data_IF_996925937045
#
_entry.id   IF_996925937045
#
_cell.length_a   1.000
_cell.length_b   1.000
_cell.length_c   1.000
_cell.angle_alpha   90.00
_cell.angle_beta   90.00
_cell.angle_gamma   90.00
#
_symmetry.space_group_name_H-M   'P 1'
#
loop_
_entity.id
_entity.type
_entity.pdbx_description
1 polymer ?
#
# COMPACT_ATOMS: atom_id res chain seq x y z
N UNK A 1 24.83 -20.10 -21.75
CA UNK A 1 24.00 -19.70 -22.53
C UNK A 1 23.55 -18.91 -21.80
N UNK A 2 23.45 -17.70 -20.70
CA UNK A 2 23.60 -17.58 -19.17
C UNK A 2 23.67 -15.69 -19.60
N UNK A 3 24.64 -15.50 -20.44
CA UNK A 3 24.75 -13.90 -20.14
C UNK A 3 23.74 -13.49 -20.76
N UNK A 4 22.66 -13.41 -21.81
CA UNK A 4 21.56 -13.13 -22.44
C UNK A 4 20.33 -12.50 -21.91
N UNK A 5 20.04 -13.81 -20.63
CA UNK A 5 18.81 -13.59 -19.59
C UNK A 5 19.10 -12.70 -19.02
N UNK A 6 20.39 -12.55 -17.92
CA UNK A 6 20.56 -11.67 -17.24
C UNK A 6 20.50 -10.41 -17.44
N UNK A 7 20.91 -9.56 -18.77
CA UNK A 7 20.93 -8.57 -19.54
C UNK A 7 19.74 -8.06 -19.75
N UNK A 8 18.43 -8.77 -20.52
CA UNK A 8 17.24 -8.52 -20.63
C UNK A 8 16.78 -8.33 -19.36
N UNK A 9 16.66 -9.34 -17.81
CA UNK A 9 15.84 -8.83 -16.86
C UNK A 9 16.71 -7.50 -15.98
N UNK A 10 17.72 -7.12 -16.67
CA UNK A 10 18.20 -5.57 -15.72
C UNK A 10 17.75 -4.62 -16.56
N UNK A 11 17.42 -4.34 -17.97
CA UNK A 11 17.06 -3.68 -19.24
C UNK A 11 15.36 -3.50 -18.51
N UNK A 12 14.68 -4.92 -18.56
CA UNK A 12 13.23 -4.60 -18.40
C UNK A 12 13.21 -3.85 -17.12
N UNK A 13 13.83 -4.28 -15.98
CA UNK A 13 13.64 -3.95 -14.47
C UNK A 13 14.07 -2.18 -14.54
N UNK A 14 14.97 -1.81 -15.32
CA UNK A 14 15.44 -0.32 -15.38
C UNK A 14 14.37 0.61 -16.19
N UNK A 15 13.07 -0.33 -17.37
CA UNK A 15 11.79 0.58 -18.05
C UNK A 15 11.03 0.47 -16.71
N UNK A 16 10.86 -0.81 -16.65
CA UNK A 16 9.35 -0.35 -15.27
C UNK A 16 10.06 0.42 -14.00
N UNK A 17 10.87 0.57 -13.56
CA UNK A 17 11.15 1.48 -12.53
C UNK A 17 11.23 2.46 -12.78
N UNK A 18 11.65 2.56 -14.60
CA UNK A 18 11.99 4.23 -14.86
C UNK A 18 9.82 4.77 -14.74
N UNK A 19 9.18 4.06 -15.61
CA UNK A 19 7.59 4.28 -15.48
C UNK A 19 7.20 4.19 -14.26
N UNK A 20 7.08 3.33 -13.01
CA UNK A 20 6.34 3.56 -12.06
C UNK A 20 6.81 4.43 -11.71
N UNK A 21 8.19 4.94 -11.66
CA UNK A 21 8.74 6.23 -11.21
C UNK A 21 7.88 7.62 -12.03
N UNK A 22 7.72 7.65 -13.23
CA UNK A 22 7.55 8.79 -13.82
C UNK A 22 5.47 8.90 -13.38
N UNK A 23 5.09 7.50 -13.45
CA UNK A 23 3.74 7.41 -12.69
C UNK A 23 3.46 8.20 -11.93
N UNK A 24 3.85 7.84 -10.94
CA UNK A 24 4.18 8.56 -9.38
C UNK A 24 4.44 9.73 -9.05
N UNK A 25 4.98 10.30 -9.68
CA UNK A 25 5.65 11.78 -9.94
C UNK A 25 4.62 12.69 -10.41
N UNK A 26 3.72 12.25 -11.70
CA UNK A 26 3.04 12.69 -12.54
C UNK A 26 1.27 12.37 -12.02
N UNK A 27 1.13 11.91 -10.57
CA UNK A 27 0.43 11.48 -10.23
C UNK A 27 0.51 12.41 -8.78
N UNK A 28 1.39 12.48 -8.26
CA UNK A 28 2.11 13.45 -7.23
C UNK A 28 1.50 15.12 -7.43
N UNK A 29 2.14 15.41 -8.85
CA UNK A 29 2.31 16.79 -9.20
C UNK A 29 0.58 17.10 -9.50
N UNK A 30 -0.54 16.59 -10.10
CA UNK A 30 -1.20 16.29 -10.42
C UNK A 30 -2.59 16.40 -8.98
N UNK A 31 -2.01 15.64 -7.81
CA UNK A 31 -3.14 15.55 -6.76
C UNK A 31 -2.44 16.43 -5.66
N UNK A 32 -1.37 16.99 -5.51
CA UNK A 32 -0.55 18.39 -4.27
C UNK A 32 -1.24 19.29 -4.35
N UNK A 33 -2.39 19.00 -3.11
CA UNK A 33 -3.01 20.64 -2.74
C UNK A 33 -3.15 21.19 -1.43
N UNK A 34 -3.25 22.06 -0.97
CA UNK A 34 -2.39 22.66 0.28
C UNK A 34 -3.39 22.14 1.47
N UNK A 35 -4.38 21.68 0.99
CA UNK A 35 -5.52 20.96 2.16
C UNK A 35 -5.70 19.50 2.42
N UNK A 36 -4.56 18.59 1.07
CA UNK A 36 -5.13 17.40 1.37
C UNK A 36 -3.40 16.33 1.17
N UNK A 37 -3.66 15.52 2.61
CA UNK A 37 -2.83 14.28 2.74
C UNK A 37 -2.73 13.34 1.56
N UNK A 38 -1.38 13.08 1.10
CA UNK A 38 -1.51 12.39 -0.35
C UNK A 38 -0.84 10.92 0.56
N UNK A 39 -0.95 9.84 0.31
CA UNK A 39 -0.36 8.81 0.69
C UNK A 39 0.57 7.61 -0.24
N UNK A 40 1.28 7.52 -0.68
CA UNK A 40 1.85 6.56 -2.08
C UNK A 40 1.96 5.22 -1.19
N UNK A 41 1.27 3.99 -1.09
CA UNK A 41 1.02 2.58 -0.60
C UNK A 41 1.31 1.47 -1.84
N UNK A 42 2.37 0.81 -1.59
CA UNK A 42 2.38 -0.14 -2.56
C UNK A 42 2.45 -1.72 -1.62
N UNK A 43 1.04 -2.80 -1.92
CA UNK A 43 0.55 -3.45 -1.59
C UNK A 43 1.38 -4.60 -2.31
N UNK A 44 1.78 -5.53 -1.57
CA UNK A 44 2.23 -7.23 -1.91
C UNK A 44 1.08 -8.42 -1.89
N UNK A 45 0.62 -8.82 -2.61
CA UNK A 45 -0.34 -9.91 -3.02
C UNK A 45 -0.49 -10.28 -4.70
N UNK A 46 -1.78 -11.03 -4.63
CA UNK A 46 -1.88 -11.50 -6.12
C UNK A 46 -3.41 -10.52 -6.94
N UNK A 47 -2.94 -10.56 -8.38
CA UNK A 47 -3.65 -10.10 -9.14
C UNK A 47 -4.58 -10.72 -9.76
N UNK A 48 -6.10 -10.68 -9.32
CA UNK A 48 -7.20 -11.42 -10.55
C UNK A 48 -7.43 -10.55 -11.44
N UNK A 49 -7.21 -11.39 -12.76
CA UNK A 49 -7.72 -10.67 -14.03
C UNK A 49 -9.63 -10.38 -14.23
N UNK A 50 -9.69 -9.53 -15.19
CA UNK A 50 -10.90 -9.85 -15.41
C UNK A 50 -11.61 -10.66 -15.97
N UNK A 51 -12.69 -11.22 -15.76
CA UNK A 51 -13.48 -12.44 -16.08
C UNK A 51 -12.72 -13.89 -15.63
N UNK A 52 -11.37 -13.70 -14.94
CA UNK A 52 -11.14 -14.70 -13.99
C UNK A 52 -11.19 -15.08 -12.51
N UNK A 53 -11.72 -15.97 -11.85
CA UNK A 53 -11.05 -16.15 -10.43
C UNK A 53 -9.96 -16.84 -10.29
N UNK A 54 -9.22 -17.10 -11.49
CA UNK A 54 -7.83 -17.74 -10.72
C UNK A 54 -6.73 -16.37 -11.06
N UNK A 55 -6.32 -16.53 -9.78
CA UNK A 55 -4.15 -15.36 -10.07
C UNK A 55 -4.17 -15.64 -11.64
N UNK A 56 -3.48 -14.33 -11.76
CA UNK A 56 -3.11 -14.10 -13.29
C UNK A 56 -1.81 -14.92 -13.32
N UNK A 57 -2.18 -15.48 -14.39
CA UNK A 57 -0.71 -16.58 -14.92
C UNK A 57 -0.80 -16.29 -16.14
N UNK A 58 0.20 -15.58 -17.13
CA UNK A 58 0.38 -15.85 -18.28
C UNK A 58 1.58 -16.24 -18.12
N UNK A 59 2.09 -17.43 -19.55
CA UNK A 59 2.61 -18.10 -19.64
C UNK A 59 4.03 -16.43 -20.29
N UNK A 60 4.50 -15.87 -19.66
CA UNK A 60 4.74 -14.65 -19.55
C UNK A 60 6.19 -15.27 -18.40
N UNK A 61 7.64 -14.69 -18.85
CA UNK A 61 8.62 -14.66 -18.25
C UNK A 61 8.68 -13.67 -17.46
N UNK A 62 8.14 -12.11 -17.61
CA UNK A 62 8.76 -10.89 -17.82
C UNK A 62 7.47 -10.12 -17.00
N UNK A 63 7.89 -9.25 -15.82
CA UNK A 63 7.13 -8.47 -14.98
C UNK A 63 6.92 -7.56 -16.18
N UNK A 64 5.40 -6.88 -15.72
CA UNK A 64 4.62 -6.15 -16.55
C UNK A 64 3.91 -5.27 -15.60
N UNK A 65 3.58 -3.79 -16.29
CA UNK A 65 2.58 -2.92 -15.62
C UNK A 65 1.32 -3.15 -16.16
N UNK A 66 0.51 -3.20 -15.43
CA UNK A 66 -0.95 -3.37 -15.79
C UNK A 66 -2.18 -2.35 -15.76
N UNK A 67 -3.05 -2.08 -16.27
CA UNK A 67 -3.51 -0.61 -15.81
C UNK A 67 -5.06 -1.25 -15.19
N UNK A 68 -5.68 -0.35 -14.48
CA UNK A 68 -6.36 -1.03 -13.52
C UNK A 68 -7.89 -1.99 -14.64
N UNK A 69 -8.02 -1.46 -16.00
CA UNK A 69 -8.93 -1.61 -16.34
C UNK A 69 -8.96 -2.88 -17.32
N UNK A 70 -7.90 -3.86 -16.51
CA UNK A 70 -7.81 -5.35 -16.99
C UNK A 70 -7.62 -6.00 -16.21
N UNK A 71 -7.61 -5.48 -14.63
CA UNK A 71 -7.37 -5.76 -13.34
C UNK A 71 -9.16 -5.85 -12.68
N UNK A 72 -9.69 -7.39 -12.27
CA UNK A 72 -11.02 -7.86 -11.81
C UNK A 72 -10.75 -6.65 -10.10
N UNK A 73 -10.03 -7.43 -9.69
CA UNK A 73 -9.53 -7.09 -8.27
C UNK A 73 -8.02 -7.39 -7.83
N UNK A 74 -7.45 -7.16 -6.61
CA UNK A 74 -6.32 -7.63 -5.74
C UNK A 74 -6.13 -7.83 -4.35
N UNK A 75 -5.74 -8.84 -4.22
CA UNK A 75 -6.03 -9.63 -2.95
C UNK A 75 -4.53 -9.37 -2.32
N UNK A 76 -4.80 -8.43 -0.78
CA UNK A 76 -3.53 -7.94 -0.31
C UNK A 76 -2.80 -9.02 0.40
N UNK A 77 -3.64 -10.31 0.64
CA UNK A 77 -3.57 -11.35 1.51
C UNK A 77 -2.20 -12.27 1.54
N UNK A 78 -1.31 -11.98 2.46
CA UNK A 78 0.19 -12.89 1.75
C UNK A 78 0.28 -13.87 2.88
N UNK A 79 -0.76 -14.52 3.36
CA UNK A 79 -0.63 -15.60 4.07
C UNK A 79 -0.43 -15.49 5.42
N UNK A 80 -0.64 -16.79 5.95
CA UNK A 80 0.17 -16.51 7.60
C UNK A 80 1.58 -16.84 7.45
N UNK A 81 2.09 -18.01 6.88
CA UNK A 81 3.54 -18.55 6.61
C UNK A 81 4.21 -17.14 6.68
N UNK A 82 4.37 -16.67 5.70
CA UNK A 82 4.56 -15.79 4.72
C UNK A 82 4.68 -13.67 5.87
N UNK A 83 3.63 -14.26 6.39
CA UNK A 83 3.66 -13.27 7.71
C UNK A 83 4.46 -12.75 8.65
N UNK A 84 4.70 -14.48 9.23
CA UNK A 84 5.46 -14.96 10.17
C UNK A 84 6.90 -14.66 9.92
N UNK A 85 7.19 -15.13 8.53
CA UNK A 85 8.41 -14.70 7.85
C UNK A 85 8.77 -13.72 8.22
N UNK A 86 8.01 -12.47 7.67
CA UNK A 86 8.32 -11.20 7.31
C UNK A 86 8.60 -10.40 8.97
N UNK A 87 7.67 -10.83 9.68
CA UNK A 87 7.81 -10.77 11.41
C UNK A 87 9.51 -11.00 11.63
N UNK A 88 9.79 -12.16 11.56
CA UNK A 88 11.03 -12.36 11.99
C UNK A 88 12.14 -11.69 11.48
N UNK A 89 11.80 -11.89 9.56
CA UNK A 89 12.99 -10.89 8.80
C UNK A 89 13.16 -9.48 9.57
N UNK A 90 12.04 -8.99 10.08
CA UNK A 90 12.07 -7.45 10.68
C UNK A 90 12.37 -7.40 11.86
N UNK A 91 12.06 -8.18 12.60
CA UNK A 91 12.42 -8.11 14.34
C UNK A 91 14.04 -7.78 13.92
N UNK A 92 14.74 -9.71 13.20
CA UNK A 92 16.45 -9.86 13.50
C UNK A 92 16.95 -8.60 12.16
N UNK A 93 16.61 -7.80 11.31
CA UNK A 93 17.28 -7.04 10.22
C UNK A 93 17.45 -5.45 11.07
N UNK A 94 18.12 -4.40 10.51
CA UNK A 94 18.67 -3.19 11.15
C UNK A 94 17.66 -2.25 10.59
N UNK A 95 15.81 -2.53 10.99
CA UNK A 95 15.05 -2.12 10.67
C UNK A 95 14.42 -0.67 11.43
N UNK A 96 15.36 -0.33 11.97
CA UNK A 96 14.71 0.50 13.68
C UNK A 96 13.47 -0.09 14.76
N UNK A 97 13.03 0.99 15.43
CA UNK A 97 12.23 0.40 16.24
C UNK A 97 10.88 -0.53 15.73
N UNK A 98 10.31 -1.09 16.04
CA UNK A 98 9.01 -1.66 16.04
C UNK A 98 8.18 -1.05 16.60
N UNK A 99 6.95 -0.11 15.69
CA UNK A 99 5.56 0.08 17.06
C UNK A 99 4.92 -0.40 16.43
N UNK A 100 4.00 -1.20 17.56
CA UNK A 100 3.04 -2.17 17.48
C UNK A 100 1.46 -0.98 17.75
N UNK A 101 0.37 -1.24 17.20
CA UNK A 101 -0.69 -0.91 17.55
C UNK A 101 -1.93 -1.52 16.86
N UNK A 102 -2.82 -1.12 17.55
CA UNK A 102 -4.25 -1.95 17.56
C UNK A 102 -5.55 -0.91 17.17
N UNK A 103 -6.27 -0.81 16.16
CA UNK A 103 -7.19 0.08 15.86
C UNK A 103 -8.44 -0.29 15.25
N UNK A 104 -9.56 -0.04 15.41
CA UNK A 104 -10.93 -0.33 15.39
C UNK A 104 -11.70 0.12 13.88
N UNK A 105 -11.86 0.28 12.44
CA UNK A 105 -12.12 0.71 11.68
C UNK A 105 -13.80 0.22 11.65
N UNK A 106 -14.55 1.29 11.53
CA UNK A 106 -15.78 1.15 11.21
C UNK A 106 -16.53 1.90 9.38
N UNK A 107 -16.58 1.29 8.74
CA UNK A 107 -16.57 1.61 7.64
C UNK A 107 -17.82 1.96 6.79
N UNK A 108 -18.20 3.36 6.25
CA UNK A 108 -19.54 3.74 6.27
C UNK A 108 -19.41 4.39 4.29
N UNK A 109 -20.56 3.94 3.83
CA UNK A 109 -20.82 4.56 2.54
C UNK A 109 -21.77 5.55 2.98
N UNK A 110 -21.43 6.97 2.13
CA UNK A 110 -22.62 8.00 2.05
C UNK A 110 -21.90 9.11 1.02
N UNK A 111 -22.85 10.85 1.17
CA UNK A 111 -23.11 11.27 -0.16
C UNK A 111 -21.56 11.35 -0.39
N UNK A 112 -20.39 11.73 0.60
CA UNK A 112 -19.15 11.98 0.86
C UNK A 112 -18.34 10.71 -0.08
N UNK A 113 -18.89 9.74 -0.42
CA UNK A 113 -18.02 8.25 -0.56
C UNK A 113 -18.14 7.34 0.65
N UNK A 114 -16.74 6.64 0.58
CA UNK A 114 -16.33 6.00 1.58
C UNK A 114 -15.70 6.27 2.94
N UNK A 115 -16.03 6.65 3.82
CA UNK A 115 -15.68 7.03 5.01
C UNK A 115 -15.22 6.52 6.46
N UNK A 116 -13.73 6.41 6.82
CA UNK A 116 -14.14 4.99 7.72
C UNK A 116 -13.38 6.18 9.05
N UNK A 117 -14.32 5.22 10.36
CA UNK A 117 -14.34 5.63 11.50
C UNK A 117 -13.14 4.92 12.51
N UNK A 118 -11.82 5.71 12.97
CA UNK A 118 -11.03 4.41 13.73
C UNK A 118 -11.05 5.12 14.65
N UNK A 119 -11.31 4.00 15.97
CA UNK A 119 -11.41 4.19 17.21
C UNK A 119 -9.96 3.46 17.18
N UNK A 120 -9.39 4.46 18.34
CA UNK A 120 -7.97 4.09 18.80
C UNK A 120 -7.87 4.65 19.94
N UNK A 121 -6.95 3.84 20.95
CA UNK A 121 -5.98 4.12 22.24
C UNK A 121 -4.61 5.05 21.85
N UNK A 122 -4.87 6.60 22.21
CA UNK A 122 -3.41 7.01 22.51
C UNK A 122 -2.52 6.48 23.21
N UNK A 123 -1.41 7.03 22.87
CA UNK A 123 -0.29 6.68 24.16
C UNK A 123 -0.24 6.94 25.31
N UNK A 124 -1.32 7.99 25.84
CA UNK A 124 -1.90 7.73 27.49
C UNK A 124 -3.13 7.34 27.53
N UNK A 125 -3.47 5.65 26.63
CA UNK A 125 -4.34 5.13 26.66
C UNK A 125 -6.28 5.80 26.89
N UNK A 126 -6.16 6.78 26.11
CA UNK A 126 -6.74 7.67 25.98
C UNK A 126 -7.86 6.84 24.94
N UNK A 127 -9.20 6.58 24.56
CA UNK A 127 -9.96 6.75 23.85
C UNK A 127 -9.80 7.92 22.80
N UNK A 128 -9.42 7.41 21.33
CA UNK A 128 -9.48 8.31 20.42
C UNK A 128 -10.29 8.25 19.44
N UNK A 129 -10.92 8.74 18.61
CA UNK A 129 -11.72 8.55 17.13
C UNK A 129 -11.54 9.68 15.98
N UNK A 130 -10.86 9.20 14.81
CA UNK A 130 -10.86 10.04 13.72
C UNK A 130 -11.75 9.44 13.16
N UNK A 131 -11.80 10.61 11.47
CA UNK A 131 -12.67 10.39 10.94
C UNK A 131 -12.27 10.90 9.82
N UNK A 132 -11.76 9.66 9.01
CA UNK A 132 -11.64 10.01 7.28
C UNK A 132 -12.08 9.68 6.15
N UNK A 133 -12.17 10.34 4.81
CA UNK A 133 -12.64 9.71 3.58
C UNK A 133 -11.37 9.64 3.07
N UNK A 134 -10.86 8.43 2.68
CA UNK A 134 -10.00 7.77 1.78
C UNK A 134 -10.70 7.67 0.16
N UNK A 135 -9.84 8.79 -0.58
CA UNK A 135 -10.20 8.63 -2.24
C UNK A 135 -8.71 8.28 -2.74
N UNK A 136 -8.73 7.00 -3.48
CA UNK A 136 -7.61 6.96 -4.26
C UNK A 136 -7.43 7.30 -5.78
N UNK A 137 -6.55 7.99 -6.18
CA UNK A 137 -6.44 9.36 -7.49
C UNK A 137 -5.06 8.43 -8.06
N UNK A 138 -4.91 7.30 -7.77
CA UNK A 138 -4.24 6.70 -9.05
C UNK A 138 -3.91 5.04 -8.64
N UNK A 139 -3.83 4.07 -9.38
CA UNK A 139 -3.44 2.47 -9.11
C UNK A 139 -2.71 2.46 -9.89
N UNK A 140 -1.76 1.57 -9.89
CA UNK A 140 -0.94 0.74 -11.05
C UNK A 140 -0.47 -0.51 -10.54
N UNK A 141 -0.79 -1.41 -10.98
CA UNK A 141 -0.65 -2.75 -10.73
C UNK A 141 0.28 -3.29 -11.42
N UNK A 142 1.20 -4.63 -10.62
CA UNK A 142 2.42 -4.93 -11.22
C UNK A 142 2.65 -6.32 -11.38
N UNK A 143 2.15 -7.04 -12.27
CA UNK A 143 2.58 -8.57 -12.27
C UNK A 143 4.07 -9.14 -12.51
N UNK A 144 4.20 -9.86 -11.53
CA UNK A 144 5.61 -10.49 -11.13
C UNK A 144 5.64 -12.03 -11.43
N UNK A 145 5.78 -12.74 -12.52
CA UNK A 145 5.42 -14.36 -12.72
C UNK A 145 7.36 -14.74 -12.57
N UNK A 146 7.91 -14.37 -12.20
CA UNK A 146 9.22 -15.03 -11.20
C UNK A 146 9.39 -14.85 -9.70
N UNK A 147 7.99 -13.91 -9.44
CA UNK A 147 8.30 -13.82 -7.47
C UNK A 147 7.22 -14.06 -6.79
N UNK A 148 6.67 -14.72 -6.06
CA UNK A 148 5.48 -15.20 -5.27
C UNK A 148 4.58 -14.48 -5.30
N UNK A 149 5.14 -12.82 -5.41
CA UNK A 149 3.46 -12.23 -5.36
C UNK A 149 3.42 -10.97 -6.66
N UNK A 150 2.36 -10.39 -6.82
CA UNK A 150 2.28 -9.15 -7.46
C UNK A 150 2.11 -7.94 -6.99
N UNK A 151 2.29 -6.91 -7.10
CA UNK A 151 2.11 -5.62 -6.57
C UNK A 151 1.32 -4.35 -7.33
N UNK A 152 0.38 -3.73 -6.18
CA UNK A 152 -0.83 -3.02 -5.95
C UNK A 152 0.47 -1.48 -5.50
N UNK A 153 0.70 -0.54 -6.78
CA UNK A 153 1.10 0.67 -6.00
C UNK A 153 -0.35 1.52 -5.59
N UNK A 154 -0.82 2.57 -5.10
CA UNK A 154 -1.61 2.91 -4.75
C UNK A 154 -1.41 4.67 -4.22
N UNK A 155 -1.74 6.04 -4.55
CA UNK A 155 -1.86 6.93 -4.54
C UNK A 155 -3.27 7.49 -3.86
N UNK A 156 -3.26 7.56 -2.68
CA UNK A 156 -4.64 7.91 -1.70
C UNK A 156 -4.75 9.23 -1.29
N UNK A 157 -5.98 9.95 -1.24
CA UNK A 157 -6.14 11.42 -0.57
C UNK A 157 -6.57 10.88 0.02
N UNK A 158 -6.05 11.73 1.81
CA UNK A 158 -6.83 10.93 2.72
C UNK A 158 -7.09 12.64 3.16
N UNK A 159 -9.00 12.97 3.78
CA UNK A 159 -9.20 14.32 4.08
C UNK A 159 -9.53 13.82 5.25
N UNK A 160 -9.71 14.24 6.17
CA UNK A 160 -9.74 14.55 7.71
C UNK A 160 -11.24 15.31 7.75
N UNK A 161 -11.94 14.53 8.42
CA UNK A 161 -13.35 14.76 8.92
C UNK A 161 -13.38 15.92 10.14
N UNK A 162 -14.11 17.00 10.25
CA UNK A 162 -14.17 17.48 11.45
C UNK A 162 -15.15 16.54 12.29
N UNK A 163 -15.94 16.98 13.66
CA UNK A 163 -16.71 16.76 14.34
C UNK A 163 -17.87 16.78 14.03
N UNK A 164 -18.47 17.45 13.14
CA UNK A 164 -19.73 17.78 12.51
C UNK A 164 -20.18 16.57 11.71
N UNK A 165 -18.90 16.38 10.57
CA UNK A 165 -18.82 15.30 9.17
C UNK A 165 -19.02 13.88 9.94
N UNK A 166 -17.83 13.83 10.92
CA UNK A 166 -18.14 12.53 11.52
C UNK A 166 -19.32 11.99 12.35
N UNK A 167 -20.05 13.07 12.79
CA UNK A 167 -21.11 12.69 13.48
C UNK A 167 -22.68 12.67 12.49
N UNK A 168 -22.44 13.27 11.23
CA UNK A 168 -23.29 13.05 10.11
C UNK A 168 -23.10 12.13 9.06
N UNK A 169 -21.79 11.34 9.28
CA UNK A 169 -21.64 9.93 9.20
C UNK A 169 -21.93 8.76 9.49
N UNK A 170 -21.92 8.49 10.77
CA UNK A 170 -22.85 7.81 11.92
C UNK A 170 -24.16 7.74 11.53
N UNK A 171 -24.51 8.91 11.79
CA UNK A 171 -25.67 9.07 11.38
C UNK A 171 -27.26 8.85 10.23
N UNK A 172 -26.21 9.03 9.15
CA UNK A 172 -26.77 9.25 7.87
C UNK A 172 -26.12 8.30 6.80
N UNK A 173 -24.92 7.34 7.32
CA UNK A 173 -24.18 6.67 6.10
C UNK A 173 -24.78 5.50 6.19
N UNK A 174 -24.69 4.52 5.64
CA UNK A 174 -25.08 3.17 5.31
C UNK A 174 -23.77 2.38 5.55
N UNK A 175 -24.11 1.30 7.13
CA UNK A 175 -23.13 1.06 7.43
C UNK A 175 -22.62 -0.23 6.49
N UNK A 176 -21.21 -0.44 6.10
CA UNK A 176 -20.53 -1.33 5.10
C UNK A 176 -19.99 -2.49 6.17
N UNK A 177 -19.18 -2.30 6.66
CA UNK A 177 -18.54 -3.31 7.69
C UNK A 177 -17.39 -2.91 8.87
N UNK A 178 -17.42 -3.63 9.73
CA UNK A 178 -16.14 -3.25 10.99
C UNK A 178 -14.94 -3.71 10.57
N UNK A 179 -13.84 -3.59 10.73
CA UNK A 179 -12.80 -4.27 10.68
C UNK A 179 -11.76 -4.06 12.06
N UNK A 180 -10.80 -4.76 12.39
CA UNK A 180 -10.32 -4.70 13.42
C UNK A 180 -8.81 -5.09 13.05
N UNK A 181 -7.58 -4.14 13.27
CA UNK A 181 -6.22 -4.21 12.79
C UNK A 181 -5.49 -4.23 14.18
N UNK A 182 -4.67 -5.34 13.64
CA UNK A 182 -3.20 -5.28 14.86
C UNK A 182 -2.32 -4.65 13.23
N UNK A 183 -1.31 -3.74 13.77
CA UNK A 183 -0.12 -3.76 12.86
C UNK A 183 1.44 -3.80 13.74
N UNK A 184 2.17 -4.00 12.58
CA UNK A 184 3.48 -3.74 13.30
C UNK A 184 4.39 -2.76 12.12
N UNK A 185 4.92 -2.04 12.47
CA UNK A 185 5.09 -0.94 11.46
C UNK A 185 6.92 -0.77 12.12
N UNK A 186 7.73 -0.85 11.15
CA UNK A 186 9.26 -0.64 10.61
C UNK A 186 9.49 0.70 10.01
N UNK A 187 10.15 1.85 10.75
CA UNK A 187 10.59 3.23 9.98
C UNK A 187 12.20 3.16 9.42
N UNK A 188 12.11 2.72 8.26
CA UNK A 188 13.55 3.36 7.91
C UNK A 188 13.48 5.00 7.43
N UNK A 189 14.10 5.50 8.65
CA UNK A 189 14.38 6.94 8.47
C UNK A 189 15.20 7.66 6.95
N UNK A 190 16.24 6.45 6.74
CA UNK A 190 17.23 6.86 6.41
C UNK A 190 16.71 7.19 4.62
N UNK A 191 15.73 6.19 3.97
CA UNK A 191 15.17 5.77 2.84
C UNK A 191 14.27 6.56 3.04
N UNK A 192 13.39 6.98 4.32
CA UNK A 192 11.78 7.65 4.16
C UNK A 192 10.98 6.66 3.88
N UNK A 193 10.91 5.32 4.29
CA UNK A 193 10.27 4.22 3.91
C UNK A 193 9.62 3.96 5.34
N UNK A 194 8.35 3.76 5.19
CA UNK A 194 7.83 2.35 6.23
C UNK A 194 7.33 1.14 5.96
N UNK A 195 7.23 -0.05 6.72
CA UNK A 195 7.08 -1.16 6.35
C UNK A 195 5.86 -1.61 7.11
N UNK A 196 4.57 -1.70 6.97
CA UNK A 196 3.72 -2.14 7.48
C UNK A 196 3.68 -3.44 7.36
N UNK A 197 3.16 -4.63 8.32
CA UNK A 197 2.39 -5.51 8.62
C UNK A 197 1.14 -5.58 9.62
N UNK A 198 0.27 -5.94 8.80
CA UNK A 198 -0.93 -5.57 8.88
C UNK A 198 -2.27 -7.07 8.98
N UNK A 199 -2.19 -7.13 10.38
CA UNK A 199 -3.22 -8.20 10.75
C UNK A 199 -4.94 -7.85 10.39
N UNK A 200 -5.68 -8.33 9.53
CA UNK A 200 -7.09 -7.46 9.42
C UNK A 200 -8.33 -8.94 9.72
N UNK A 201 -8.90 -8.54 10.93
CA UNK A 201 -10.32 -9.29 10.93
C UNK A 201 -11.20 -8.58 10.94
N UNK A 202 -12.08 -8.62 9.50
CA UNK A 202 -13.06 -7.71 9.02
C UNK A 202 -14.42 -8.52 9.45
N UNK A 203 -15.31 -7.93 10.02
CA UNK A 203 -16.57 -8.60 10.89
C UNK A 203 -17.55 -7.93 9.82
N UNK A 204 -18.34 -8.73 8.45
CA UNK A 204 -19.47 -8.37 7.67
C UNK A 204 -20.69 -8.19 8.37
N UNK A 205 -20.97 -9.28 9.18
CA UNK A 205 -21.94 -9.55 10.34
C UNK A 205 -21.51 -10.42 11.32
N UNK A 206 -22.33 -10.66 12.57
CA UNK A 206 -21.73 -11.65 13.63
C UNK A 206 -21.03 -12.97 13.05
N UNK A 207 -21.94 -13.34 11.96
CA UNK A 207 -21.69 -14.81 11.38
C UNK A 207 -21.08 -14.90 10.35
N UNK A 208 -20.05 -13.79 9.89
CA UNK A 208 -18.98 -13.84 8.53
C UNK A 208 -17.87 -12.76 9.01
N UNK A 209 -16.63 -13.66 9.29
CA UNK A 209 -15.38 -13.03 9.40
C UNK A 209 -14.34 -13.83 8.69
N UNK A 210 -13.81 -12.38 8.36
CA UNK A 210 -12.55 -13.20 7.46
C UNK A 210 -11.17 -12.41 7.61
N UNK A 211 -10.08 -13.24 8.05
CA UNK A 211 -8.87 -13.03 8.28
C UNK A 211 -8.11 -12.40 6.94
N UNK A 212 -7.03 -11.54 7.38
CA UNK A 212 -6.15 -11.58 6.14
C UNK A 212 -4.87 -10.46 7.31
N UNK A 213 -3.51 -11.13 6.02
CA UNK A 213 -2.16 -10.53 6.67
C UNK A 213 -1.91 -9.82 5.11
N UNK A 214 -1.71 -8.24 5.53
CA UNK A 214 -1.38 -7.10 4.65
C UNK A 214 0.01 -7.19 4.60
N UNK A 215 1.27 -7.16 3.75
CA UNK A 215 2.03 -6.45 4.05
C UNK A 215 2.46 -5.48 3.10
N UNK A 216 2.55 -4.07 3.43
CA UNK A 216 2.58 -2.85 2.73
C UNK A 216 3.41 -1.90 2.79
N UNK A 217 4.41 -1.30 1.92
CA UNK A 217 6.03 -0.26 1.88
C UNK A 217 4.74 1.07 1.50
N UNK A 218 5.29 2.09 2.48
CA UNK A 218 4.66 3.65 2.61
C UNK A 218 6.19 3.85 1.92
N UNK A 219 5.52 5.44 1.02
CA UNK A 219 6.75 6.17 0.54
C UNK A 219 6.32 7.54 1.78
N UNK A 220 6.81 8.03 2.49
CA UNK A 220 7.16 8.97 3.21
C UNK A 220 7.79 10.60 2.35
N UNK A 221 6.47 10.95 2.34
CA UNK A 221 6.41 12.12 1.44
C UNK A 221 6.72 13.82 1.64
N UNK A 222 7.22 14.02 3.38
CA UNK A 222 7.45 15.29 3.97
C UNK A 222 8.54 15.79 3.19
N UNK A 223 9.79 14.70 2.49
CA UNK A 223 11.06 15.60 1.90
C UNK A 223 10.75 15.50 0.32
N UNK A 224 9.89 14.76 -0.44
CA UNK A 224 9.18 14.14 -1.36
C UNK A 224 8.56 15.68 -2.20
N UNK A 225 7.34 15.83 -1.30
CA UNK A 225 6.71 17.25 -1.59
C UNK A 225 7.28 18.51 -2.09
N UNK A 226 7.69 19.04 -1.57
CA UNK A 226 8.44 20.37 -1.72
C UNK A 226 9.40 20.52 -3.28
N UNK A 227 10.16 19.34 -3.01
CA UNK A 227 10.76 18.92 -4.81
C UNK A 227 9.47 19.31 -5.81
N UNK A 228 8.70 18.00 -5.42
CA UNK A 228 7.49 18.11 -6.59
C UNK A 228 6.96 19.50 -7.28
N UNK A 229 7.00 20.42 -5.92
CA UNK A 229 6.39 21.53 -6.11
C UNK A 229 6.94 22.59 -6.65
N UNK A 230 8.64 22.51 -6.57
CA UNK A 230 9.33 23.40 -7.03
C UNK A 230 9.82 23.28 -8.52
N UNK A 231 9.12 22.03 -9.38
CA UNK A 231 9.67 21.81 -10.52
C UNK A 231 11.12 21.59 -10.92
N UNK A 232 11.83 22.55 -10.66
CA UNK A 232 13.31 23.15 -10.99
C UNK A 232 14.33 21.58 -10.49
N UNK A 233 14.07 21.01 -9.32
CA UNK A 233 14.72 20.23 -8.71
C UNK A 233 14.18 18.40 -9.28
N UNK A 234 14.21 18.19 -10.50
CA UNK A 234 13.54 16.93 -11.06
C UNK A 234 14.40 15.69 -10.68
N UNK A 235 15.40 15.65 -10.47
CA UNK A 235 16.53 14.77 -10.25
C UNK A 235 16.60 14.25 -8.97
N UNK A 236 16.57 15.37 -7.85
CA UNK A 236 16.99 14.98 -7.09
C UNK A 236 16.01 13.89 -5.15
N UNK A 237 14.34 13.97 -6.13
CA UNK A 237 13.34 13.04 -5.19
C UNK A 237 13.12 11.31 -6.27
N UNK A 238 14.16 11.69 -7.67
CA UNK A 238 13.89 10.24 -7.80
C UNK A 238 14.60 9.32 -7.34
N UNK A 239 15.61 9.26 -6.59
CA UNK A 239 16.25 8.06 -5.67
C UNK A 239 15.22 7.67 -4.93
N UNK A 240 14.70 8.10 -3.79
CA UNK A 240 13.60 7.79 -2.93
C UNK A 240 12.48 7.40 -3.52
N UNK A 241 11.69 7.09 -4.45
CA UNK A 241 11.06 6.83 -5.17
C UNK A 241 11.67 5.31 -5.67
N UNK A 242 12.36 5.16 -6.29
CA UNK A 242 13.35 4.37 -6.35
C UNK A 242 14.11 3.10 -6.11
N UNK A 243 13.97 3.82 -4.53
CA UNK A 243 14.26 3.08 -3.50
C UNK A 243 13.25 2.09 -2.94
N UNK A 244 12.22 2.83 -2.96
CA UNK A 244 10.66 2.40 -2.33
C UNK A 244 10.37 1.25 -3.31
N UNK A 245 10.38 1.49 -4.41
CA UNK A 245 10.27 0.49 -5.76
C UNK A 245 11.49 -0.73 -5.35
N UNK A 246 12.63 -0.88 -5.53
CA UNK A 246 13.28 -1.91 -4.48
C UNK A 246 13.46 -2.56 -3.76
N UNK A 247 13.02 -1.52 -2.55
CA UNK A 247 13.06 -2.55 -1.78
C UNK A 247 11.33 -3.20 -1.46
N UNK A 248 10.53 -3.08 -2.09
CA UNK A 248 9.17 -3.81 -2.63
C UNK A 248 9.75 -5.11 -3.03
N UNK A 249 10.59 -5.00 -3.96
CA UNK A 249 11.00 -6.52 -5.01
C UNK A 249 12.21 -7.22 -4.13
N UNK A 250 13.03 -6.58 -3.32
CA UNK A 250 13.99 -7.28 -2.06
C UNK A 250 13.20 -8.24 -1.19
N UNK A 251 12.44 -7.50 -0.67
CA UNK A 251 10.69 -8.55 0.29
C UNK A 251 10.33 -9.46 -0.93
N UNK A 252 10.15 -9.55 -1.39
CA UNK A 252 9.00 -10.30 -2.39
C UNK A 252 10.22 -11.48 -3.42
N UNK A 253 11.20 -10.86 -3.32
CA UNK A 253 12.61 -12.11 -3.71
C UNK A 253 12.69 -12.79 -2.21
N UNK A 254 12.78 -12.31 -1.16
CA UNK A 254 13.20 -12.91 -0.01
C UNK A 254 11.84 -13.84 0.63
N UNK A 255 10.77 -13.33 0.45
CA UNK A 255 9.81 -14.22 0.50
C UNK A 255 9.92 -15.59 -0.45
N UNK A 256 10.02 -15.32 -1.94
CA UNK A 256 10.20 -16.45 -2.97
C UNK A 256 11.42 -17.55 -2.43
N UNK A 257 12.10 -17.26 -1.54
CA UNK A 257 13.30 -18.39 -1.39
C UNK A 257 12.93 -18.87 -0.30
N UNK A 258 12.34 -18.93 0.42
CA UNK A 258 11.59 -18.99 1.76
C UNK A 258 11.50 -20.82 1.42
#
# INVERSE_FOLDING_TARGET
MTVKHENQSLVENKDQLRRVTSWIQEKLAANIKEEVTLRVELRIGNIYPKGSKEILDLDETNSRIYSRKKVRYFDADIGEDHSDYLSALFDVGRHGECERYGTVDTVYHNQLGITIITDHTDDNQTPGETCLTKKKVGRLFIYNPNEEFDFEISITRIIDRNKKQRRFTKRCGRFMFKREKERLVWRDYEKAHMFKLTFVDVVFSQTSQSKKNEFEVELGLKGILPDIKDQANYQFYKSPIQAFFKEAHRINEAISME
#
